data_IF_155085923297
#
_entry.id   IF_155085923297
#
_cell.length_a   1.000
_cell.length_b   1.000
_cell.length_c   1.000
_cell.angle_alpha   90.00
_cell.angle_beta   90.00
_cell.angle_gamma   90.00
#
_symmetry.space_group_name_H-M   'P 1'
#
loop_
_entity.id
_entity.type
_entity.pdbx_description
1 polymer ?
#
# COMPACT_ATOMS: atom_id res chain seq x y z
N UNK A 1 20.82 12.43 9.18
CA UNK A 1 20.52 11.50 8.18
C UNK A 1 21.04 11.79 6.42
N UNK A 2 22.13 10.56 6.26
CA UNK A 2 22.63 10.97 5.12
C UNK A 2 22.12 10.54 3.74
N UNK A 3 22.58 11.43 2.56
CA UNK A 3 22.41 11.12 1.59
C UNK A 3 21.90 9.78 0.66
N UNK A 4 22.34 8.58 1.44
CA UNK A 4 22.55 7.54 1.22
C UNK A 4 20.78 6.90 1.94
N UNK A 5 20.39 7.43 3.37
CA UNK A 5 19.48 6.83 4.04
C UNK A 5 18.10 7.88 3.32
N UNK A 6 18.62 9.40 2.99
CA UNK A 6 17.61 9.64 2.26
C UNK A 6 16.80 9.38 1.06
N UNK A 7 18.03 8.94 -0.06
CA UNK A 7 17.57 8.79 -1.01
C UNK A 7 16.70 7.19 -0.35
N UNK A 8 17.04 6.21 0.25
CA UNK A 8 16.41 4.95 0.58
C UNK A 8 15.20 5.15 0.78
N UNK A 9 14.83 6.17 1.83
CA UNK A 9 13.60 6.83 2.30
C UNK A 9 12.25 7.22 1.06
N UNK A 10 13.19 8.01 -0.08
CA UNK A 10 12.39 8.48 -1.17
C UNK A 10 12.16 7.08 -2.69
N UNK A 11 12.82 6.43 -2.56
CA UNK A 11 12.84 4.87 -2.82
C UNK A 11 11.36 4.01 -2.59
N UNK A 12 11.71 3.96 -1.24
CA UNK A 12 10.64 3.34 -0.32
C UNK A 12 9.07 3.94 -0.40
N UNK A 13 9.51 5.27 -0.65
CA UNK A 13 8.04 5.84 -0.92
C UNK A 13 7.61 6.10 -2.17
N UNK A 14 8.10 5.62 -3.10
CA UNK A 14 7.92 5.67 -4.14
C UNK A 14 7.25 4.29 -4.60
N UNK A 15 7.96 3.12 -4.25
CA UNK A 15 7.42 1.99 -4.39
C UNK A 15 5.88 1.54 -3.21
N UNK A 16 6.09 2.27 -1.78
CA UNK A 16 4.60 2.37 -1.61
C UNK A 16 3.20 3.10 -2.17
N UNK A 17 3.95 4.64 -2.64
CA UNK A 17 2.68 4.76 -3.43
C UNK A 17 2.27 4.13 -4.58
N UNK A 18 3.40 3.21 -5.27
CA UNK A 18 2.26 2.39 -6.41
C UNK A 18 1.45 1.29 -5.59
N UNK A 19 2.04 1.03 -4.36
CA UNK A 19 1.25 -0.45 -3.09
C UNK A 19 0.19 0.85 -3.00
N UNK A 20 -0.08 1.74 -2.32
CA UNK A 20 -0.84 2.68 -2.07
C UNK A 20 -1.85 2.58 -2.78
N UNK A 21 -1.91 3.59 -4.56
CA UNK A 21 -2.43 3.71 -5.60
C UNK A 21 -3.24 1.93 -6.18
N UNK A 22 -2.68 0.90 -6.15
CA UNK A 22 -3.22 -0.16 -6.33
C UNK A 22 -4.75 -0.43 -5.46
N UNK A 23 -4.16 -0.53 -3.85
CA UNK A 23 -5.07 -0.81 -3.04
C UNK A 23 -6.10 0.16 -3.15
N UNK A 24 -6.30 1.63 -3.61
CA UNK A 24 -7.36 2.54 -4.15
C UNK A 24 -7.77 2.17 -5.12
N UNK A 25 -7.44 2.07 -6.22
CA UNK A 25 -8.12 1.73 -7.19
C UNK A 25 -8.62 0.02 -6.65
N UNK A 26 -8.42 -0.74 -6.21
CA UNK A 26 -8.68 -2.18 -5.87
C UNK A 26 -10.15 -1.53 -4.78
N UNK A 27 -10.03 -1.11 -3.99
CA UNK A 27 -11.10 -0.52 -2.99
C UNK A 27 -12.19 -0.21 -3.92
N UNK A 28 -12.05 0.58 -3.94
CA UNK A 28 -12.82 1.97 -5.57
C UNK A 28 -13.56 0.86 -6.48
N UNK A 29 -12.95 0.00 -7.40
CA UNK A 29 -13.73 -0.85 -8.07
C UNK A 29 -14.57 -1.95 -7.39
N UNK A 30 -14.25 -2.57 -6.34
CA UNK A 30 -15.02 -3.49 -5.34
C UNK A 30 -15.23 -3.22 -4.10
N UNK A 31 -16.16 -2.76 -3.98
CA UNK A 31 -16.61 -2.18 -3.12
C UNK A 31 -17.36 -3.16 -1.81
N UNK A 32 -17.52 -4.08 -1.94
CA UNK A 32 -17.67 -5.53 -1.42
C UNK A 32 -16.47 -5.51 -0.58
N UNK A 33 -15.75 -5.23 -0.87
CA UNK A 33 -14.59 -5.10 0.14
C UNK A 33 -14.46 -4.24 1.58
N UNK A 34 -14.96 -3.20 1.45
CA UNK A 34 -15.41 -2.26 2.55
C UNK A 34 -16.49 -2.42 3.34
N UNK A 35 -17.58 -3.81 2.67
CA UNK A 35 -18.30 -4.47 3.72
C UNK A 35 -18.39 -5.82 4.52
N UNK A 36 -17.09 -6.09 4.12
CA UNK A 36 -16.00 -7.17 4.59
C UNK A 36 -16.49 -7.08 6.55
N UNK A 37 -16.21 -6.44 7.24
CA UNK A 37 -16.58 -5.64 8.63
C UNK A 37 -17.95 -6.04 8.88
N UNK A 38 -18.88 -6.21 8.37
CA UNK A 38 -20.28 -6.44 8.21
C UNK A 38 -21.42 -7.24 7.17
N UNK A 39 -20.40 -8.21 6.76
CA UNK A 39 -20.57 -9.75 6.64
C UNK A 39 -20.82 -11.01 7.59
N UNK A 40 -22.25 -11.07 8.25
CA UNK A 40 -22.39 -11.80 9.14
C UNK A 40 -21.66 -13.08 9.05
N UNK A 41 -21.33 -13.83 8.18
CA UNK A 41 -20.17 -14.89 8.18
C UNK A 41 -19.17 -14.68 7.94
N UNK A 42 -18.27 -14.76 8.76
CA UNK A 42 -16.93 -14.41 8.77
C UNK A 42 -15.82 -15.30 7.83
N UNK A 43 -16.71 -16.34 7.93
CA UNK A 43 -15.84 -17.65 6.76
C UNK A 43 -15.69 -17.32 5.45
N UNK A 44 -17.00 -16.58 5.00
CA UNK A 44 -16.49 -16.56 3.77
C UNK A 44 -16.13 -14.65 3.30
N UNK A 45 -15.39 -14.04 4.09
CA UNK A 45 -15.05 -12.56 3.54
C UNK A 45 -13.09 -12.78 3.17
N UNK A 46 -12.70 -14.28 3.09
CA UNK A 46 -11.55 -14.32 2.58
C UNK A 46 -12.12 -15.09 1.19
N UNK A 47 -13.01 -15.34 0.72
CA UNK A 47 -13.31 -15.63 -0.71
C UNK A 47 -13.44 -14.25 -1.24
N UNK A 48 -14.72 -13.68 -0.79
CA UNK A 48 -14.69 -12.24 -0.92
C UNK A 48 -13.39 -11.28 -1.50
N UNK A 49 -12.24 -11.68 -0.82
CA UNK A 49 -11.14 -10.94 -0.71
C UNK A 49 -10.42 -10.98 -1.73
N UNK A 50 -10.06 -12.44 -1.87
CA UNK A 50 -9.67 -13.18 -3.34
C UNK A 50 -9.93 -13.28 -4.56
N UNK A 51 -11.35 -13.18 -4.42
CA UNK A 51 -12.02 -12.91 -6.07
C UNK A 51 -11.95 -11.86 -6.18
N UNK A 52 -12.18 -10.61 -5.36
CA UNK A 52 -12.07 -8.84 -5.56
C UNK A 52 -10.35 -9.05 -6.57
N UNK A 53 -9.57 -9.51 -5.44
CA UNK A 53 -8.01 -9.26 -6.01
C UNK A 53 -7.98 -9.71 -7.63
N UNK A 54 -8.07 -10.93 -7.64
CA UNK A 54 -8.72 -11.91 -8.99
C UNK A 54 -9.00 -11.19 -10.11
N UNK A 55 -10.26 -10.48 -9.56
CA UNK A 55 -10.80 -10.01 -10.68
C UNK A 55 -10.49 -8.51 -11.27
N UNK A 56 -9.51 -7.91 -9.70
CA UNK A 56 -8.80 -6.55 -10.01
C UNK A 56 -7.71 -6.86 -10.97
N UNK A 57 -6.79 -7.71 -10.54
CA UNK A 57 -5.37 -8.41 -11.33
C UNK A 57 -5.59 -8.51 -13.27
N UNK A 58 -7.08 -9.09 -13.45
CA UNK A 58 -7.45 -9.96 -14.55
C UNK A 58 -7.67 -8.21 -15.21
N UNK A 59 -8.76 -7.11 -14.78
CA UNK A 59 -9.13 -5.82 -14.96
C UNK A 59 -7.56 -4.87 -15.29
N UNK A 60 -6.46 -5.03 -14.62
CA UNK A 60 -5.53 -3.95 -14.60
C UNK A 60 -5.00 -4.74 -15.66
N UNK A 61 -4.61 -5.61 -16.06
CA UNK A 61 -3.64 -6.79 -16.98
C UNK A 61 -4.48 -6.58 -18.40
N UNK A 62 -5.97 -6.13 -18.52
CA UNK A 62 -6.26 -6.07 -19.53
C UNK A 62 -6.83 -4.68 -20.04
N UNK A 63 -6.01 -3.81 -19.00
CA UNK A 63 -6.12 -1.92 -19.87
C UNK A 63 -7.45 -1.89 -18.81
N UNK A 64 -8.94 -2.60 -18.37
CA UNK A 64 -9.51 -2.23 -18.16
C UNK A 64 -9.56 -1.05 -17.68
N UNK A 65 -10.80 0.25 -17.95
CA UNK A 65 -10.92 1.90 -17.25
C UNK A 65 -11.14 1.78 -15.89
N UNK A 66 -10.52 2.47 -15.23
CA UNK A 66 -11.04 3.03 -13.71
C UNK A 66 -11.61 4.33 -14.20
N UNK A 67 -12.99 3.78 -13.25
CA UNK A 67 -14.12 5.46 -13.05
C UNK A 67 -13.50 6.33 -11.65
N UNK A 68 -13.19 7.41 -11.72
CA UNK A 68 -13.04 8.22 -10.88
C UNK A 68 -13.88 8.00 -10.03
N UNK A 69 -14.97 7.77 -10.25
CA UNK A 69 -17.02 7.83 -9.45
C UNK A 69 -16.38 6.89 -8.70
N UNK A 70 -15.48 5.85 -8.71
CA UNK A 70 -16.24 4.50 -7.91
C UNK A 70 -14.88 4.98 -6.75
N UNK A 71 -13.91 5.79 -6.86
CA UNK A 71 -13.07 6.02 -5.24
C UNK A 71 -14.44 7.30 -4.89
N UNK A 72 -14.52 8.13 -5.85
CA UNK A 72 -15.86 9.21 -4.89
C UNK A 72 -16.84 8.69 -4.42
N UNK A 73 -17.38 7.74 -4.42
CA UNK A 73 -18.79 7.57 -3.95
C UNK A 73 -18.80 6.76 -2.61
N UNK A 74 -18.51 7.73 -2.01
CA UNK A 74 -18.45 6.76 -0.58
C UNK A 74 -19.62 6.62 0.05
N UNK A 75 -19.60 5.86 0.00
CA UNK A 75 -20.95 5.40 1.45
C UNK A 75 -21.27 5.31 2.66
N UNK A 76 -22.37 5.95 3.44
CA UNK A 76 -22.05 5.60 4.81
C UNK A 76 -21.71 4.57 5.57
N UNK A 77 -21.34 3.66 4.49
CA UNK A 77 -20.98 2.35 5.21
C UNK A 77 -19.09 1.85 4.79
N UNK A 78 -18.92 2.79 4.10
CA UNK A 78 -17.71 2.92 3.52
C UNK A 78 -17.08 3.74 4.72
N UNK A 79 -17.26 3.94 5.86
CA UNK A 79 -16.60 4.34 6.89
C UNK A 79 -15.70 3.36 7.81
N UNK A 80 -14.59 3.43 7.38
CA UNK A 80 -13.58 2.14 8.16
C UNK A 80 -13.74 2.47 9.32
N UNK A 81 -13.97 1.11 9.92
CA UNK A 81 -13.92 1.10 11.47
C UNK A 81 -12.81 1.47 11.65
N UNK A 82 -12.76 1.93 13.34
CA UNK A 82 -11.65 1.88 13.74
C UNK A 82 -10.68 0.88 14.37
N UNK A 83 -9.77 0.81 13.23
CA UNK A 83 -8.69 -0.45 13.48
C UNK A 83 -8.33 -0.53 14.34
N UNK A 84 -8.40 -1.64 15.28
CA UNK A 84 -7.85 -2.36 17.13
C UNK A 84 -6.79 -1.63 17.11
N UNK A 85 -6.66 -0.96 18.11
CA UNK A 85 -4.92 -0.34 18.43
C UNK A 85 -4.08 -1.95 18.41
N UNK A 86 -3.79 -2.09 17.48
CA UNK A 86 -2.29 -3.08 17.68
C UNK A 86 -1.33 -1.98 18.13
N UNK A 87 -0.50 -2.47 19.58
CA UNK A 87 0.66 -2.07 19.71
C UNK A 87 1.54 -2.46 19.00
N UNK A 88 2.04 -2.00 18.09
CA UNK A 88 2.83 -2.41 17.16
C UNK A 88 4.56 -2.45 17.71
N UNK A 89 4.37 -4.06 18.53
CA UNK A 89 5.72 -3.99 19.50
C UNK A 89 6.91 -4.73 18.43
N UNK A 90 7.62 -3.23 17.31
CA UNK A 90 8.61 -3.25 16.64
C UNK A 90 9.55 -3.03 17.81
N UNK A 91 9.67 -3.80 18.46
CA UNK A 91 10.91 -3.74 19.68
C UNK A 91 12.42 -4.31 18.60
N UNK A 92 11.83 -5.04 17.37
CA UNK A 92 13.55 -5.65 17.14
C UNK A 92 14.25 -4.69 16.08
N UNK A 93 15.58 -4.85 16.63
CA UNK A 93 17.34 -4.26 16.10
C UNK A 93 17.15 -4.80 14.24
N UNK A 94 15.92 -5.64 14.27
CA UNK A 94 16.46 -6.67 13.23
C UNK A 94 16.15 -5.41 11.84
N UNK A 95 14.82 -4.65 11.83
CA UNK A 95 14.23 -3.68 11.52
C UNK A 95 15.48 -2.21 10.60
N UNK A 96 16.33 -1.96 11.54
CA UNK A 96 17.16 -0.78 11.00
C UNK A 96 18.46 -2.32 10.43
N UNK A 97 18.88 -3.11 11.00
CA UNK A 97 19.74 -4.04 10.14
C UNK A 97 19.38 -3.85 8.59
N UNK A 98 18.20 -4.41 8.59
CA UNK A 98 17.62 -4.84 7.05
C UNK A 98 17.18 -3.06 6.62
N UNK A 99 16.80 -1.73 7.00
CA UNK A 99 17.13 -0.61 6.51
C UNK A 99 18.32 -0.49 5.76
N UNK A 100 19.61 -0.68 6.66
CA UNK A 100 21.20 -0.22 6.63
C UNK A 100 21.40 -0.79 5.04
N UNK A 101 21.44 -1.96 5.31
CA UNK A 101 21.40 -3.39 3.89
C UNK A 101 20.24 -2.87 2.86
N UNK A 102 19.87 -2.30 2.78
CA UNK A 102 19.21 -1.95 1.57
C UNK A 102 18.92 -0.13 1.05
N UNK A 103 19.81 0.35 2.29
CA UNK A 103 20.31 1.34 1.49
C UNK A 103 21.52 1.25 1.55
N UNK A 104 22.66 0.68 1.62
CA UNK A 104 23.71 0.20 1.41
C UNK A 104 23.62 -0.63 -0.43
N UNK A 105 22.58 -1.75 -0.19
CA UNK A 105 22.40 -2.02 -1.94
C UNK A 105 22.03 -0.95 -2.46
N UNK A 106 21.10 0.02 -2.52
CA UNK A 106 20.16 0.89 -3.39
C UNK A 106 21.44 2.13 -3.80
N UNK A 107 22.24 2.58 -2.56
CA UNK A 107 23.50 3.03 -3.45
C UNK A 107 24.44 2.50 -4.36
N UNK A 108 24.75 1.35 -3.84
CA UNK A 108 25.25 0.39 -5.01
C UNK A 108 24.42 0.28 -5.89
N UNK A 109 23.31 0.83 -6.60
CA UNK A 109 23.01 -0.23 -7.92
C UNK A 109 21.61 0.85 -8.29
N UNK A 110 21.76 2.31 -8.22
CA UNK A 110 20.91 3.43 -7.97
C UNK A 110 21.39 4.64 -7.92
N UNK A 111 20.87 5.80 -8.47
CA UNK A 111 21.77 7.00 -8.29
C UNK A 111 20.97 7.52 -7.20
N UNK A 112 22.23 8.17 -6.20
CA UNK A 112 21.74 8.69 -5.07
C UNK A 112 21.04 10.26 -5.31
N UNK A 113 19.97 10.71 -4.60
CA UNK A 113 19.31 11.64 -4.62
C UNK A 113 19.92 12.70 -4.08
N UNK A 114 20.50 13.57 -4.35
CA UNK A 114 21.13 14.69 -3.49
C UNK A 114 20.00 16.09 -4.72
N UNK A 115 19.21 16.60 -3.43
CA UNK A 115 18.69 17.94 -3.42
C UNK A 115 19.80 18.90 -3.16
N UNK A 116 19.52 19.53 -4.65
CA UNK A 116 19.69 20.80 -4.36
C UNK A 116 20.01 22.12 -3.79
N UNK A 117 19.52 21.69 -2.26
CA UNK A 117 19.76 22.42 -1.45
C UNK A 117 21.33 22.28 -0.65
N UNK A 118 21.83 21.54 -0.83
CA UNK A 118 23.34 21.01 -0.31
C UNK A 118 24.62 21.97 -1.39
N UNK A 119 24.02 22.44 -2.78
CA UNK A 119 24.94 23.36 -3.42
C UNK A 119 24.97 24.67 -3.07
#
# INVERSE_FOLDING_TARGET
MTAAERSFNVYAAKGRTCIDRTFERLVGRWKALNRCSSMGQASFVPDVILTCCILHNIAEQYGSPYKDAWSECHSEEDVTPEQPHWECQITSMDGEDVRNRLTKYMCDRFPVIVDDEDL
#
